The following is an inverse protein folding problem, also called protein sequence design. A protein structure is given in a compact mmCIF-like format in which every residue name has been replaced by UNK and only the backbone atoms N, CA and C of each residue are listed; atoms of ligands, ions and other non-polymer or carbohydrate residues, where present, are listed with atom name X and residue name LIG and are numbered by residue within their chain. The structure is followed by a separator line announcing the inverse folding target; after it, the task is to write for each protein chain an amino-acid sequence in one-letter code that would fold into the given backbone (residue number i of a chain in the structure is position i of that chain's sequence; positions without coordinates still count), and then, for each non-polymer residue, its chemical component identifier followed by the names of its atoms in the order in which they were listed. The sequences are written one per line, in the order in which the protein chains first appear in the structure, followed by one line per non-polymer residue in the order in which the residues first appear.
data_IF_079198763346
#
_entry.id   IF_079198763346
#
_cell.length_a   1.000
_cell.length_b   1.000
_cell.length_c   1.000
_cell.angle_alpha   90.00
_cell.angle_beta   90.00
_cell.angle_gamma   90.00
#
_symmetry.space_group_name_H-M   'P 1'
#
loop_
_entity.id
_entity.type
_entity.pdbx_description
1 polymer ?
2 non-polymer ?
3 non-polymer ?
4 non-polymer ?
5 water ?
#
# COMPACT_ATOMS: atom_id res chain seq x y z
N UNK A 1 -17.61 -19.98 5.55
CA UNK A 1 -17.39 -20.70 6.85
C UNK A 1 -15.91 -20.76 7.19
N UNK A 2 -15.60 -20.54 8.47
CA UNK A 2 -14.22 -20.51 8.95
C UNK A 2 -14.01 -21.63 9.97
N UNK A 3 -13.15 -22.58 9.63
CA UNK A 3 -12.87 -23.72 10.48
C UNK A 3 -12.06 -23.33 11.71
N UNK A 4 -11.97 -24.26 12.66
CA UNK A 4 -11.19 -24.07 13.89
C UNK A 4 -9.70 -23.97 13.60
N UNK A 5 -9.01 -23.14 14.37
CA UNK A 5 -7.55 -23.17 14.41
C UNK A 5 -7.12 -24.47 15.08
N UNK A 6 -5.91 -24.98 14.73
CA UNK A 6 -5.39 -26.13 15.45
C UNK A 6 -4.81 -25.73 16.79
N UNK A 7 -4.52 -26.72 17.64
CA UNK A 7 -3.72 -26.49 18.84
C UNK A 7 -2.44 -25.75 18.46
N UNK A 8 -2.11 -24.70 19.22
CA UNK A 8 -0.88 -23.94 19.01
C UNK A 8 -0.27 -23.58 20.35
N UNK A 9 1.06 -23.69 20.45
CA UNK A 9 1.78 -23.29 21.66
C UNK A 9 2.57 -22.01 21.35
N UNK A 10 2.27 -20.96 22.11
CA UNK A 10 2.94 -19.66 21.94
C UNK A 10 2.82 -18.93 23.28
N UNK A 11 3.65 -17.90 23.49
CA UNK A 11 3.61 -17.12 24.75
C UNK A 11 2.24 -16.51 24.99
N UNK A 12 1.78 -16.60 26.23
CA UNK A 12 0.50 -16.01 26.62
C UNK A 12 0.56 -14.50 26.47
N UNK A 13 -0.46 -13.88 25.84
CA UNK A 13 -0.52 -12.42 25.82
C UNK A 13 -0.77 -11.94 27.25
N UNK A 14 -0.07 -10.88 27.64
CA UNK A 14 -0.20 -10.37 29.00
C UNK A 14 -0.92 -9.01 29.01
N UNK A 15 -2.11 -9.05 29.58
CA UNK A 15 -3.00 -7.91 29.64
C UNK A 15 -2.38 -6.66 30.29
N UNK A 16 -1.56 -6.89 31.31
CA UNK A 16 -0.95 -5.79 32.07
C UNK A 16 0.51 -5.51 31.68
N UNK A 17 0.97 -6.15 30.61
CA UNK A 17 2.34 -5.90 30.13
C UNK A 17 2.36 -5.76 28.62
N UNK A 18 1.90 -4.60 28.11
CA UNK A 18 1.69 -4.34 26.67
C UNK A 18 2.94 -4.50 25.85
N UNK A 19 2.73 -4.83 24.57
CA UNK A 19 3.79 -5.10 23.60
C UNK A 19 4.66 -3.86 23.37
N UNK A 20 4.02 -2.77 22.96
CA UNK A 20 4.69 -1.53 22.62
C UNK A 20 4.08 -0.41 23.46
N UNK A 21 4.93 0.28 24.23
CA UNK A 21 4.53 1.41 25.05
C UNK A 21 4.90 2.73 24.41
N UNK A 22 5.74 2.67 23.37
CA UNK A 22 6.31 3.86 22.74
C UNK A 22 5.47 4.42 21.61
N UNK A 23 4.51 3.64 21.11
CA UNK A 23 3.74 4.06 19.95
C UNK A 23 2.26 3.76 20.11
N UNK A 24 1.44 4.51 19.38
CA UNK A 24 0.02 4.24 19.25
C UNK A 24 -0.18 2.97 18.43
N UNK A 25 -0.87 1.98 18.99
CA UNK A 25 -1.06 0.69 18.29
C UNK A 25 -2.53 0.44 17.88
N UNK A 26 -3.40 1.40 18.20
CA UNK A 26 -4.80 1.34 17.76
C UNK A 26 -5.31 2.75 17.50
N UNK A 27 -6.05 2.95 16.41
CA UNK A 27 -6.56 4.28 16.10
C UNK A 27 -7.81 4.57 16.96
N UNK A 28 -8.25 5.83 17.03
CA UNK A 28 -9.48 6.12 17.80
C UNK A 28 -10.75 5.48 17.25
N UNK A 29 -10.70 4.90 16.05
CA UNK A 29 -11.85 4.15 15.56
C UNK A 29 -11.57 2.64 15.65
N UNK A 30 -10.59 2.28 16.49
CA UNK A 30 -10.31 0.88 16.84
C UNK A 30 -9.77 0.05 15.67
N UNK A 31 -9.00 0.70 14.80
CA UNK A 31 -8.24 -0.02 13.79
C UNK A 31 -6.83 -0.25 14.33
N UNK A 32 -6.34 -1.49 14.27
CA UNK A 32 -4.93 -1.71 14.65
C UNK A 32 -3.97 -0.89 13.78
N UNK A 33 -2.89 -0.42 14.42
CA UNK A 33 -1.76 0.18 13.71
C UNK A 33 -0.64 -0.84 13.83
N UNK A 34 -0.16 -1.30 12.66
CA UNK A 34 0.69 -2.50 12.63
C UNK A 34 2.16 -2.15 12.77
N UNK A 35 2.71 -2.54 13.93
CA UNK A 35 4.11 -2.37 14.27
C UNK A 35 4.67 -3.74 14.67
N UNK A 36 5.99 -3.90 14.50
CA UNK A 36 6.65 -5.09 15.03
C UNK A 36 6.43 -5.17 16.53
N UNK A 37 6.06 -6.38 16.97
CA UNK A 37 5.78 -6.65 18.38
C UNK A 37 4.30 -6.67 18.72
N UNK A 38 3.45 -6.24 17.78
CA UNK A 38 2.00 -6.21 18.01
C UNK A 38 1.29 -7.48 17.56
N UNK A 39 1.95 -8.31 16.73
CA UNK A 39 1.26 -9.48 16.17
C UNK A 39 2.09 -10.74 16.27
N UNK A 40 1.40 -11.86 16.43
CA UNK A 40 1.97 -13.19 16.33
C UNK A 40 1.67 -13.69 14.91
N UNK A 41 2.69 -13.79 14.08
CA UNK A 41 2.50 -14.11 12.67
C UNK A 41 2.05 -15.55 12.46
N UNK A 42 2.35 -16.43 13.41
CA UNK A 42 1.94 -17.84 13.30
C UNK A 42 0.42 -17.93 13.40
N UNK A 43 -0.17 -17.18 14.35
CA UNK A 43 -1.61 -17.20 14.47
C UNK A 43 -2.24 -16.60 13.21
N UNK A 44 -1.72 -15.46 12.75
CA UNK A 44 -2.30 -14.83 11.55
C UNK A 44 -2.13 -15.70 10.31
N UNK A 45 -0.94 -16.30 10.14
CA UNK A 45 -0.76 -17.20 8.99
C UNK A 45 -1.78 -18.33 8.98
N UNK A 46 -2.04 -18.91 10.15
CA UNK A 46 -3.05 -19.97 10.27
C UNK A 46 -4.41 -19.44 9.84
N UNK A 47 -4.80 -18.27 10.36
CA UNK A 47 -6.12 -17.76 10.05
C UNK A 47 -6.30 -17.56 8.56
N UNK A 48 -5.28 -16.98 7.91
CA UNK A 48 -5.42 -16.66 6.48
C UNK A 48 -5.23 -17.86 5.56
N UNK A 49 -4.33 -18.77 5.93
CA UNK A 49 -4.14 -19.98 5.11
C UNK A 49 -5.40 -20.84 5.16
N UNK A 50 -6.06 -20.90 6.33
CA UNK A 50 -7.30 -21.69 6.45
C UNK A 50 -8.40 -21.16 5.54
N UNK A 51 -8.26 -19.91 5.09
CA UNK A 51 -9.23 -19.33 4.15
C UNK A 51 -8.72 -19.41 2.70
N UNK A 52 -7.55 -20.04 2.51
CA UNK A 52 -6.92 -20.13 1.18
C UNK A 52 -6.83 -18.75 0.51
N UNK A 53 -6.30 -17.78 1.26
CA UNK A 53 -6.23 -16.41 0.83
C UNK A 53 -5.30 -16.22 -0.35
N UNK A 54 -5.78 -15.50 -1.37
CA UNK A 54 -4.97 -15.05 -2.49
C UNK A 54 -4.81 -13.54 -2.46
N UNK A 55 -3.56 -13.08 -2.52
CA UNK A 55 -3.28 -11.65 -2.48
C UNK A 55 -2.81 -11.19 -3.85
N UNK A 56 -3.45 -10.17 -4.39
CA UNK A 56 -2.99 -9.55 -5.63
C UNK A 56 -2.12 -8.35 -5.29
N UNK A 57 -1.05 -8.16 -6.06
CA UNK A 57 -0.16 -7.02 -5.87
C UNK A 57 -0.06 -6.32 -7.20
N UNK A 58 -0.55 -5.08 -7.26
CA UNK A 58 -0.46 -4.27 -8.46
C UNK A 58 0.76 -3.37 -8.40
N UNK A 59 1.43 -3.21 -9.54
CA UNK A 59 2.60 -2.35 -9.61
C UNK A 59 2.68 -1.83 -11.03
N UNK A 60 2.96 -0.53 -11.16
CA UNK A 60 3.05 0.13 -12.46
C UNK A 60 4.50 0.39 -12.80
N UNK A 61 4.88 0.03 -14.03
CA UNK A 61 6.25 0.21 -14.49
C UNK A 61 6.18 0.81 -15.88
N UNK A 62 6.06 2.12 -15.92
CA UNK A 62 5.80 2.87 -17.14
C UNK A 62 7.08 3.59 -17.51
N UNK A 63 7.41 3.52 -18.81
CA UNK A 63 8.61 4.17 -19.32
C UNK A 63 9.88 3.70 -18.60
N UNK A 64 10.68 4.61 -18.06
CA UNK A 64 11.98 4.24 -17.48
C UNK A 64 11.86 3.39 -16.20
N UNK A 65 10.66 3.39 -15.60
CA UNK A 65 10.46 2.69 -14.33
C UNK A 65 10.48 1.18 -14.47
N UNK A 66 10.51 0.68 -15.70
CA UNK A 66 10.70 -0.78 -15.88
C UNK A 66 12.02 -1.24 -15.25
N UNK A 67 12.97 -0.32 -15.14
CA UNK A 67 14.28 -0.62 -14.56
C UNK A 67 14.19 -1.15 -13.12
N UNK A 68 13.10 -0.81 -12.44
CA UNK A 68 12.93 -1.14 -11.02
C UNK A 68 12.31 -2.51 -10.77
N UNK A 69 11.79 -3.14 -11.82
CA UNK A 69 11.01 -4.36 -11.64
C UNK A 69 11.81 -5.54 -11.10
N UNK A 70 13.05 -5.69 -11.58
CA UNK A 70 13.81 -6.88 -11.22
C UNK A 70 14.01 -6.98 -9.70
N UNK A 71 14.54 -5.91 -9.11
CA UNK A 71 14.75 -5.90 -7.66
C UNK A 71 13.42 -5.95 -6.91
N UNK A 72 12.43 -5.25 -7.42
CA UNK A 72 11.12 -5.22 -6.78
C UNK A 72 10.58 -6.65 -6.67
N UNK A 73 10.56 -7.36 -7.78
CA UNK A 73 9.97 -8.70 -7.82
C UNK A 73 10.81 -9.74 -7.09
N UNK A 74 12.14 -9.67 -7.24
CA UNK A 74 13.01 -10.64 -6.57
C UNK A 74 12.88 -10.52 -5.05
N UNK A 75 12.81 -9.28 -4.57
CA UNK A 75 12.71 -9.08 -3.13
C UNK A 75 11.29 -9.39 -2.65
N UNK A 76 10.29 -9.14 -3.50
CA UNK A 76 8.93 -9.58 -3.14
C UNK A 76 8.87 -11.10 -2.94
N UNK A 77 9.63 -11.83 -3.77
CA UNK A 77 9.66 -13.27 -3.66
C UNK A 77 10.21 -13.73 -2.31
N UNK A 78 11.14 -12.95 -1.75
CA UNK A 78 11.76 -13.34 -0.48
C UNK A 78 10.90 -12.95 0.73
N UNK A 79 10.09 -11.90 0.58
CA UNK A 79 9.50 -11.23 1.75
C UNK A 79 8.01 -10.99 1.79
N UNK A 80 7.36 -11.09 0.62
CA UNK A 80 5.95 -10.69 0.53
C UNK A 80 5.02 -11.89 0.50
N UNK A 81 4.25 -12.05 1.58
CA UNK A 81 3.20 -13.06 1.64
C UNK A 81 3.70 -14.49 1.38
N UNK A 82 4.95 -14.76 1.79
CA UNK A 82 5.51 -16.10 1.53
C UNK A 82 4.66 -17.15 2.24
N UNK A 83 4.28 -18.18 1.47
CA UNK A 83 3.46 -19.26 1.99
C UNK A 83 2.02 -19.13 1.56
N UNK A 84 1.66 -17.94 1.08
CA UNK A 84 0.31 -17.68 0.60
C UNK A 84 0.27 -17.57 -0.92
N UNK A 85 -0.93 -17.63 -1.51
CA UNK A 85 -1.06 -17.49 -2.96
C UNK A 85 -0.93 -16.01 -3.32
N UNK A 86 -0.08 -15.71 -4.31
CA UNK A 86 0.18 -14.33 -4.72
C UNK A 86 0.02 -14.22 -6.22
N UNK A 87 -0.64 -13.15 -6.66
CA UNK A 87 -0.76 -12.87 -8.08
C UNK A 87 -0.26 -11.46 -8.30
N UNK A 88 0.87 -11.32 -8.99
CA UNK A 88 1.38 -10.00 -9.32
C UNK A 88 0.70 -9.52 -10.58
N UNK A 89 0.33 -8.23 -10.61
CA UNK A 89 -0.19 -7.63 -11.83
C UNK A 89 0.74 -6.48 -12.18
N UNK A 90 1.53 -6.65 -13.24
CA UNK A 90 2.47 -5.64 -13.66
C UNK A 90 1.87 -4.87 -14.82
N UNK A 91 1.52 -3.60 -14.56
CA UNK A 91 1.01 -2.72 -15.60
C UNK A 91 2.17 -1.96 -16.24
N UNK A 92 2.32 -2.10 -17.57
CA UNK A 92 3.48 -1.51 -18.24
C UNK A 92 3.17 -1.13 -19.68
N UNK A 93 3.93 -0.16 -20.19
CA UNK A 93 3.87 0.16 -21.62
C UNK A 93 4.89 -0.67 -22.42
N UNK A 94 5.73 -1.44 -21.72
CA UNK A 94 6.76 -2.25 -22.40
C UNK A 94 6.77 -3.69 -21.89
N UNK A 95 5.79 -4.50 -22.31
CA UNK A 95 5.75 -5.91 -21.86
C UNK A 95 7.07 -6.67 -22.05
N UNK A 96 7.80 -6.35 -23.10
CA UNK A 96 9.05 -7.07 -23.39
C UNK A 96 10.22 -6.67 -22.47
N UNK A 97 10.03 -5.59 -21.69
CA UNK A 97 11.06 -5.10 -20.77
C UNK A 97 10.88 -5.66 -19.36
N UNK A 98 9.80 -6.41 -19.14
CA UNK A 98 9.54 -7.04 -17.83
C UNK A 98 10.55 -8.17 -17.64
N UNK A 99 11.34 -8.12 -16.56
CA UNK A 99 12.37 -9.15 -16.35
C UNK A 99 11.74 -10.51 -16.09
N UNK A 100 12.42 -11.58 -16.50
CA UNK A 100 11.93 -12.91 -16.22
C UNK A 100 12.42 -13.31 -14.83
N UNK A 101 11.53 -13.17 -13.83
CA UNK A 101 11.89 -13.42 -12.44
C UNK A 101 11.30 -14.77 -12.04
N UNK A 102 12.10 -15.55 -11.34
CA UNK A 102 11.72 -16.90 -10.92
C UNK A 102 10.81 -16.81 -9.71
N UNK A 103 9.64 -17.42 -9.83
CA UNK A 103 8.63 -17.34 -8.77
C UNK A 103 8.46 -18.65 -7.99
N UNK A 104 8.25 -18.52 -6.68
CA UNK A 104 7.95 -19.68 -5.83
C UNK A 104 6.60 -20.30 -6.16
N UNK A 105 6.36 -21.51 -5.65
CA UNK A 105 5.11 -22.19 -5.95
C UNK A 105 3.91 -21.38 -5.40
N UNK A 106 2.81 -21.42 -6.14
CA UNK A 106 1.58 -20.73 -5.75
C UNK A 106 1.61 -19.24 -6.05
N UNK A 107 2.57 -18.82 -6.86
CA UNK A 107 2.74 -17.42 -7.17
C UNK A 107 2.80 -17.23 -8.67
N UNK A 108 2.08 -16.23 -9.15
CA UNK A 108 2.01 -16.01 -10.60
C UNK A 108 2.07 -14.53 -10.93
N UNK A 109 2.41 -14.25 -12.17
CA UNK A 109 2.55 -12.87 -12.60
C UNK A 109 1.86 -12.70 -13.95
N UNK A 110 1.08 -11.63 -14.05
CA UNK A 110 0.43 -11.25 -15.30
C UNK A 110 0.95 -9.90 -15.75
N UNK A 111 1.21 -9.76 -17.04
CA UNK A 111 1.66 -8.49 -17.60
C UNK A 111 0.46 -7.85 -18.28
N UNK A 112 0.11 -6.63 -17.86
CA UNK A 112 -1.03 -5.91 -18.43
C UNK A 112 -0.50 -4.70 -19.15
N UNK A 113 -0.74 -4.64 -20.46
CA UNK A 113 -0.23 -3.53 -21.25
C UNK A 113 -1.17 -2.35 -21.12
N UNK A 114 -0.59 -1.19 -20.80
CA UNK A 114 -1.35 0.04 -20.67
C UNK A 114 -0.65 1.17 -21.42
N UNK A 115 -1.36 2.26 -21.63
CA UNK A 115 -0.76 3.43 -22.26
C UNK A 115 0.13 4.19 -21.30
N UNK A 116 1.18 4.79 -21.86
CA UNK A 116 2.07 5.66 -21.10
C UNK A 116 1.65 7.11 -21.30
N UNK A 117 1.30 7.79 -20.21
CA UNK A 117 1.03 9.23 -20.26
C UNK A 117 2.35 9.99 -20.26
N UNK A 118 2.33 11.19 -20.86
CA UNK A 118 3.52 12.03 -20.96
C UNK A 118 4.00 12.50 -19.59
N UNK A 119 3.09 13.10 -18.81
CA UNK A 119 3.45 13.69 -17.53
C UNK A 119 3.52 12.62 -16.45
N UNK A 120 4.57 12.67 -15.63
CA UNK A 120 4.72 11.71 -14.53
C UNK A 120 3.54 11.78 -13.55
N UNK A 121 3.00 12.99 -13.36
CA UNK A 121 1.82 13.22 -12.53
C UNK A 121 0.62 12.42 -13.03
N UNK A 122 0.43 12.41 -14.35
CA UNK A 122 -0.65 11.66 -14.97
C UNK A 122 -0.41 10.15 -14.88
N UNK A 123 0.83 9.72 -15.12
CA UNK A 123 1.17 8.31 -14.93
C UNK A 123 0.83 7.87 -13.50
N UNK A 124 1.23 8.67 -12.52
CA UNK A 124 0.96 8.33 -11.12
C UNK A 124 -0.53 8.35 -10.80
N UNK A 125 -1.22 9.42 -11.19
CA UNK A 125 -2.65 9.56 -10.90
C UNK A 125 -3.56 8.51 -11.57
N UNK A 126 -3.31 8.25 -12.85
CA UNK A 126 -4.14 7.31 -13.62
C UNK A 126 -4.04 5.84 -13.19
N UNK A 127 -3.18 5.56 -12.22
CA UNK A 127 -3.19 4.25 -11.56
C UNK A 127 -4.58 3.98 -10.97
N UNK A 128 -5.23 5.02 -10.45
CA UNK A 128 -6.56 4.87 -9.85
C UNK A 128 -7.57 4.36 -10.89
N UNK A 129 -7.60 5.01 -12.06
CA UNK A 129 -8.45 4.57 -13.14
C UNK A 129 -8.13 3.13 -13.57
N UNK A 130 -6.84 2.86 -13.74
CA UNK A 130 -6.41 1.56 -14.27
C UNK A 130 -6.71 0.42 -13.30
N UNK A 131 -6.58 0.68 -11.99
CA UNK A 131 -6.92 -0.32 -10.98
C UNK A 131 -8.44 -0.56 -10.85
N UNK A 132 -9.22 0.51 -10.98
CA UNK A 132 -10.65 0.46 -10.65
C UNK A 132 -11.46 -0.50 -11.51
N UNK A 134 -13.93 2.03 -14.28
CA UNK A 134 -13.59 0.61 -14.21
C UNK A 134 -12.85 0.14 -15.47
N UNK A 135 -11.67 -0.46 -15.24
CA UNK A 135 -10.81 -0.94 -16.30
C UNK A 135 -10.47 -2.42 -16.10
N UNK A 136 -10.18 -2.79 -14.84
CA UNK A 136 -9.84 -4.17 -14.52
C UNK A 136 -10.98 -4.87 -13.77
N UNK A 137 -11.39 -6.00 -14.34
CA UNK A 137 -12.55 -6.75 -13.86
C UNK A 137 -12.13 -8.16 -13.42
N UNK A 138 -10.89 -8.52 -13.69
CA UNK A 138 -10.39 -9.84 -13.34
C UNK A 138 -10.19 -10.03 -11.83
N UNK A 139 -9.95 -8.93 -11.12
CA UNK A 139 -9.57 -8.99 -9.70
C UNK A 139 -10.58 -9.73 -8.83
N UNK A 140 -11.86 -9.42 -9.03
CA UNK A 140 -12.92 -10.06 -8.26
C UNK A 140 -12.90 -11.59 -8.37
N UNK A 141 -12.52 -12.09 -9.54
CA UNK A 141 -12.48 -13.54 -9.73
C UNK A 141 -11.16 -14.17 -9.36
N UNK A 142 -10.10 -13.36 -9.26
CA UNK A 142 -8.74 -13.91 -9.12
C UNK A 142 -8.09 -13.79 -7.75
N UNK A 143 -8.45 -12.76 -6.99
CA UNK A 143 -7.77 -12.55 -5.71
C UNK A 143 -8.78 -12.15 -4.63
N UNK A 144 -8.39 -12.27 -3.36
CA UNK A 144 -9.24 -11.86 -2.25
C UNK A 144 -8.94 -10.46 -1.75
N UNK A 145 -7.67 -10.10 -1.81
CA UNK A 145 -7.20 -8.78 -1.39
C UNK A 145 -6.35 -8.20 -2.50
N UNK A 146 -6.33 -6.86 -2.59
CA UNK A 146 -5.44 -6.15 -3.51
C UNK A 146 -4.53 -5.25 -2.70
N UNK A 147 -3.26 -5.28 -3.05
CA UNK A 147 -2.26 -4.41 -2.44
C UNK A 147 -1.64 -3.62 -3.59
N UNK A 148 -1.61 -2.30 -3.44
CA UNK A 148 -1.23 -1.40 -4.53
C UNK A 148 -0.02 -0.58 -4.12
N UNK A 149 1.10 -0.79 -4.81
CA UNK A 149 2.37 -0.19 -4.40
C UNK A 149 3.14 0.47 -5.54
N UNK A 150 4.05 1.39 -5.16
CA UNK A 150 5.03 1.94 -6.09
C UNK A 150 6.08 0.88 -6.43
N UNK A 151 6.72 1.02 -7.61
CA UNK A 151 7.69 0.06 -8.11
C UNK A 151 9.14 0.39 -7.73
N UNK A 152 9.42 1.66 -7.44
CA UNK A 152 10.78 2.14 -7.11
C UNK A 152 11.12 1.82 -5.65
N UNK A 153 11.05 0.54 -5.34
CA UNK A 153 11.03 0.03 -3.97
C UNK A 153 11.68 -1.34 -3.90
N UNK A 154 12.07 -1.75 -2.71
CA UNK A 154 12.52 -3.12 -2.49
C UNK A 154 12.03 -3.62 -1.13
N UNK A 155 11.71 -4.90 -1.05
CA UNK A 155 11.41 -5.50 0.25
C UNK A 155 12.71 -5.89 0.93
N UNK A 156 12.80 -5.58 2.22
CA UNK A 156 13.96 -5.93 3.01
C UNK A 156 13.60 -6.84 4.19
N UNK A 157 12.32 -6.95 4.49
CA UNK A 157 11.89 -7.79 5.61
C UNK A 157 10.44 -8.20 5.38
N UNK A 158 9.93 -8.99 6.31
CA UNK A 158 8.62 -9.58 6.20
C UNK A 158 7.51 -8.53 5.96
N UNK A 159 6.73 -8.76 4.90
CA UNK A 159 5.45 -8.07 4.72
C UNK A 159 4.44 -9.17 4.43
N UNK A 160 3.55 -9.42 5.40
CA UNK A 160 2.68 -10.58 5.34
C UNK A 160 1.22 -10.29 5.67
N UNK A 161 0.52 -11.34 6.06
CA UNK A 161 -0.94 -11.24 6.18
C UNK A 161 -1.37 -10.33 7.32
N UNK A 162 -0.44 -9.91 8.16
CA UNK A 162 -0.77 -8.95 9.22
C UNK A 162 -1.38 -7.67 8.62
N UNK A 163 -1.09 -7.40 7.34
CA UNK A 163 -1.63 -6.15 6.74
C UNK A 163 -3.04 -6.30 6.21
N UNK A 164 -3.50 -7.53 6.05
CA UNK A 164 -4.75 -7.75 5.31
C UNK A 164 -5.97 -7.46 6.18
N UNK A 165 -6.94 -6.82 5.53
CA UNK A 165 -8.08 -6.21 6.21
C UNK A 165 -8.96 -5.60 5.11
N UNK A 166 -10.23 -5.28 5.40
CA UNK A 166 -10.99 -4.65 4.33
C UNK A 166 -10.36 -3.41 3.65
N UNK A 167 -9.73 -2.52 4.43
CA UNK A 167 -9.17 -1.31 3.83
C UNK A 167 -8.00 -0.82 4.68
N UNK A 168 -6.82 -0.64 4.07
CA UNK A 168 -5.69 -0.11 4.85
C UNK A 168 -4.95 1.00 4.10
N UNK A 169 -4.37 1.90 4.89
CA UNK A 169 -3.40 2.86 4.42
C UNK A 169 -2.12 2.73 5.24
N UNK A 170 -1.08 3.44 4.80
CA UNK A 170 0.25 3.34 5.41
C UNK A 170 0.70 4.73 5.86
N UNK A 171 1.24 4.85 7.07
CA UNK A 171 1.72 6.16 7.51
C UNK A 171 2.93 6.60 6.70
N UNK A 172 2.83 7.78 6.10
CA UNK A 172 3.93 8.38 5.35
C UNK A 172 5.12 8.59 6.28
N UNK A 173 6.33 8.14 5.86
CA UNK A 173 7.46 8.19 6.78
C UNK A 173 7.92 9.59 7.18
N UNK A 174 7.54 10.61 6.40
CA UNK A 174 7.94 12.00 6.69
C UNK A 174 7.00 12.71 7.65
N UNK A 175 5.87 12.09 7.96
CA UNK A 175 4.79 12.80 8.67
C UNK A 175 4.22 12.10 9.89
N UNK A 176 4.75 10.92 10.22
CA UNK A 176 4.13 10.14 11.28
C UNK A 176 4.19 10.82 12.64
N UNK A 177 5.19 11.69 12.82
CA UNK A 177 5.31 12.46 14.07
C UNK A 177 4.85 13.90 13.96
N UNK A 178 4.20 14.24 12.84
CA UNK A 178 3.81 15.63 12.59
C UNK A 178 2.39 15.95 13.05
N UNK A 179 2.17 17.22 13.39
CA UNK A 179 0.84 17.72 13.68
C UNK A 179 0.08 17.88 12.37
N UNK A 180 -1.25 17.76 12.42
CA UNK A 180 -2.07 17.76 11.21
C UNK A 180 -1.95 19.03 10.38
N UNK A 181 -1.63 20.16 11.03
CA UNK A 181 -1.47 21.41 10.26
C UNK A 181 -0.28 21.36 9.33
N UNK A 182 0.71 20.52 9.65
CA UNK A 182 1.90 20.34 8.83
C UNK A 182 1.71 19.31 7.70
N UNK A 183 0.69 18.45 7.81
CA UNK A 183 0.41 17.51 6.72
C UNK A 183 0.23 18.25 5.39
N UNK A 184 0.83 17.72 4.33
CA UNK A 184 0.71 18.34 3.01
C UNK A 184 -0.57 17.92 2.26
N UNK A 185 -1.71 17.95 2.97
CA UNK A 185 -2.99 17.76 2.33
C UNK A 185 -3.24 18.84 1.29
N UNK A 186 -4.16 18.57 0.37
CA UNK A 186 -4.66 19.63 -0.52
C UNK A 186 -5.44 20.62 0.33
N UNK A 187 -5.05 21.90 0.28
CA UNK A 187 -5.65 22.95 1.12
C UNK A 187 -6.59 23.90 0.37
N UNK A 188 -6.71 23.74 -0.94
CA UNK A 188 -7.58 24.62 -1.74
C UNK A 188 -8.99 24.05 -1.75
N UNK A 189 -9.97 24.82 -1.25
CA UNK A 189 -11.37 24.37 -1.21
C UNK A 189 -11.97 24.04 -2.57
N UNK A 190 -11.32 24.49 -3.65
CA UNK A 190 -11.80 24.24 -5.01
C UNK A 190 -11.53 22.82 -5.47
N UNK A 191 -10.70 22.09 -4.73
CA UNK A 191 -10.37 20.70 -5.06
C UNK A 191 -11.21 19.70 -4.27
N UNK A 192 -11.58 18.61 -4.93
CA UNK A 192 -12.29 17.50 -4.28
C UNK A 192 -11.45 16.86 -3.17
N UNK A 193 -10.13 17.05 -3.23
CA UNK A 193 -9.21 16.50 -2.23
C UNK A 193 -9.05 17.39 -0.99
N UNK A 194 -9.74 18.52 -0.99
CA UNK A 194 -9.58 19.53 0.08
C UNK A 194 -9.78 18.98 1.48
N UNK A 195 -8.82 19.27 2.37
CA UNK A 195 -8.94 18.99 3.81
C UNK A 195 -8.45 20.23 4.58
N UNK A 196 -9.33 20.83 5.41
CA UNK A 196 -8.94 21.99 6.22
C UNK A 196 -7.98 21.64 7.35
N UNK A 197 -7.37 22.66 7.95
CA UNK A 197 -6.32 22.48 8.94
C UNK A 197 -6.77 21.87 10.27
N UNK A 198 -8.09 21.87 10.52
CA UNK A 198 -8.65 21.26 11.73
C UNK A 198 -9.17 19.83 11.52
N UNK A 199 -8.96 19.27 10.34
CA UNK A 199 -9.29 17.87 10.08
C UNK A 199 -8.03 17.06 9.70
N UNK A 200 -8.15 15.75 9.86
CA UNK A 200 -7.08 14.82 9.48
C UNK A 200 -6.68 13.94 10.65
N UNK A 201 -6.57 12.64 10.38
CA UNK A 201 -6.06 11.71 11.37
C UNK A 201 -4.57 11.52 11.16
N UNK A 202 -4.23 11.09 9.94
CA UNK A 202 -2.86 10.77 9.55
C UNK A 202 -2.60 11.26 8.14
N UNK A 203 -1.32 11.33 7.78
CA UNK A 203 -0.96 11.54 6.38
C UNK A 203 -0.53 10.19 5.82
N UNK A 204 -1.34 9.66 4.90
CA UNK A 204 -1.09 8.35 4.34
C UNK A 204 -0.28 8.48 3.05
N UNK A 205 0.54 7.46 2.82
CA UNK A 205 1.46 7.39 1.71
C UNK A 205 0.75 6.85 0.47
N UNK A 206 0.87 7.54 -0.67
CA UNK A 206 0.30 7.03 -1.92
C UNK A 206 0.91 5.71 -2.42
N UNK A 207 2.08 5.39 -1.88
CA UNK A 207 2.89 4.27 -2.38
C UNK A 207 2.50 2.90 -1.85
N UNK A 208 1.52 2.83 -0.93
CA UNK A 208 1.19 1.53 -0.33
C UNK A 208 -0.18 1.59 0.33
N UNK A 209 -1.20 1.11 -0.37
CA UNK A 209 -2.53 0.98 0.21
C UNK A 209 -3.16 -0.29 -0.31
N UNK A 210 -4.31 -0.68 0.24
CA UNK A 210 -4.93 -1.91 -0.21
C UNK A 210 -6.13 -2.29 0.62
N UNK A 211 -6.56 -3.55 0.50
CA UNK A 211 -7.75 -4.00 1.21
C UNK A 211 -8.42 -5.12 0.43
N UNK A 212 -9.69 -5.39 0.70
CA UNK A 212 -10.42 -6.35 -0.10
C UNK A 212 -10.59 -5.80 -1.52
N UNK A 213 -10.84 -6.69 -2.48
CA UNK A 213 -11.03 -6.21 -3.85
C UNK A 213 -12.15 -5.17 -3.90
N UNK A 214 -13.27 -5.48 -3.23
CA UNK A 214 -14.40 -4.57 -3.22
C UNK A 214 -14.02 -3.19 -2.70
N UNK A 215 -13.31 -3.14 -1.56
CA UNK A 215 -12.97 -1.84 -0.97
C UNK A 215 -11.92 -1.08 -1.76
N UNK A 216 -10.98 -1.81 -2.36
CA UNK A 216 -9.98 -1.14 -3.18
C UNK A 216 -10.58 -0.59 -4.47
N UNK A 217 -11.49 -1.36 -5.08
CA UNK A 217 -12.16 -0.85 -6.26
C UNK A 217 -13.08 0.34 -5.93
N UNK A 218 -13.69 0.36 -4.74
CA UNK A 218 -14.45 1.55 -4.31
C UNK A 218 -13.55 2.77 -4.16
N UNK A 219 -12.40 2.57 -3.52
CA UNK A 219 -11.48 3.68 -3.27
C UNK A 219 -10.96 4.23 -4.59
N UNK A 220 -10.53 3.33 -5.46
CA UNK A 220 -9.91 3.77 -6.71
C UNK A 220 -10.91 4.43 -7.63
N UNK A 221 -12.14 3.91 -7.63
CA UNK A 221 -13.22 4.50 -8.42
C UNK A 221 -13.52 5.90 -7.91
N UNK A 222 -13.61 6.04 -6.59
CA UNK A 222 -13.94 7.34 -6.00
C UNK A 222 -12.84 8.36 -6.25
N UNK A 223 -11.58 7.92 -6.14
CA UNK A 223 -10.47 8.85 -6.39
C UNK A 223 -10.41 9.24 -7.86
N UNK A 224 -10.66 8.29 -8.76
CA UNK A 224 -10.65 8.59 -10.18
C UNK A 224 -11.75 9.61 -10.52
N UNK A 225 -12.96 9.36 -10.02
CA UNK A 225 -14.06 10.29 -10.29
C UNK A 225 -13.76 11.70 -9.72
N UNK A 226 -13.19 11.76 -8.52
CA UNK A 226 -12.77 13.04 -7.93
C UNK A 226 -11.72 13.77 -8.75
N UNK A 227 -10.77 13.00 -9.28
CA UNK A 227 -9.74 13.56 -10.16
C UNK A 227 -10.34 14.12 -11.45
N UNK A 228 -11.38 13.46 -11.96
CA UNK A 228 -12.04 13.94 -13.18
C UNK A 228 -12.76 15.26 -12.91
N UNK A 229 -13.43 15.33 -11.77
CA UNK A 229 -14.08 16.59 -11.35
C UNK A 229 -13.03 17.70 -11.25
N UNK A 230 -11.93 17.43 -10.57
CA UNK A 230 -10.86 18.42 -10.45
C UNK A 230 -10.36 18.89 -11.82
N UNK A 231 -10.15 17.94 -12.73
CA UNK A 231 -9.62 18.26 -14.07
C UNK A 231 -10.59 19.19 -14.79
N UNK A 232 -11.87 18.86 -14.74
CA UNK A 232 -12.92 19.71 -15.33
C UNK A 232 -12.92 21.13 -14.75
N UNK A 233 -12.59 21.22 -13.46
CA UNK A 233 -12.51 22.50 -12.75
C UNK A 233 -11.13 23.19 -12.87
N UNK A 234 -10.24 22.62 -13.66
CA UNK A 234 -8.91 23.21 -13.91
C UNK A 234 -8.01 23.25 -12.69
N UNK A 235 -8.08 22.21 -11.87
CA UNK A 235 -7.24 22.11 -10.68
C UNK A 235 -6.64 20.70 -10.61
N UNK A 236 -5.37 20.64 -10.22
CA UNK A 236 -4.68 19.37 -9.99
C UNK A 236 -4.19 19.40 -8.54
N UNK A 237 -4.61 18.43 -7.74
CA UNK A 237 -4.25 18.39 -6.34
C UNK A 237 -2.73 18.36 -6.13
N UNK A 238 -2.30 19.00 -5.05
CA UNK A 238 -0.89 19.27 -4.80
C UNK A 238 -0.02 18.01 -4.82
N UNK A 239 -0.54 16.91 -4.27
CA UNK A 239 0.17 15.64 -4.31
C UNK A 239 -0.60 14.55 -5.04
N UNK A 240 -1.38 14.98 -6.02
CA UNK A 240 -1.87 14.08 -7.06
C UNK A 240 -2.71 12.96 -6.45
N UNK A 241 -2.46 11.71 -6.81
CA UNK A 241 -3.26 10.60 -6.28
C UNK A 241 -3.22 10.52 -4.76
N UNK A 242 -2.07 10.87 -4.18
CA UNK A 242 -1.89 10.79 -2.74
C UNK A 242 -2.83 11.76 -2.03
N UNK A 243 -3.06 12.93 -2.63
CA UNK A 243 -3.97 13.88 -2.00
C UNK A 243 -5.39 13.33 -1.94
N UNK A 244 -5.83 12.71 -3.04
CA UNK A 244 -7.14 12.10 -3.08
C UNK A 244 -7.26 10.90 -2.16
N UNK A 245 -6.21 10.09 -2.13
CA UNK A 245 -6.20 8.95 -1.22
C UNK A 245 -6.40 9.43 0.22
N UNK A 246 -5.69 10.49 0.59
CA UNK A 246 -5.86 11.07 1.92
C UNK A 246 -7.26 11.56 2.24
N UNK A 247 -7.89 12.23 1.28
CA UNK A 247 -9.28 12.65 1.46
C UNK A 247 -10.19 11.45 1.63
N UNK A 248 -10.00 10.41 0.81
CA UNK A 248 -10.85 9.23 0.87
C UNK A 248 -10.72 8.56 2.23
N UNK A 249 -9.48 8.41 2.70
CA UNK A 249 -9.26 7.70 3.97
C UNK A 249 -9.63 8.53 5.19
N UNK A 250 -9.76 9.85 5.02
CA UNK A 250 -10.31 10.67 6.10
C UNK A 250 -11.80 10.37 6.27
N UNK A 251 -12.50 10.24 5.15
CA UNK A 251 -13.96 10.08 5.19
C UNK A 251 -14.43 8.61 5.23
N UNK A 252 -13.53 7.69 4.90
CA UNK A 252 -13.75 6.25 4.99
C UNK A 252 -12.57 5.68 5.76
N UNK A 253 -12.74 5.51 7.07
CA UNK A 253 -11.60 5.18 7.93
C UNK A 253 -11.08 3.79 7.60
N UNK A 254 -9.75 3.65 7.45
CA UNK A 254 -9.22 2.33 7.18
C UNK A 254 -9.36 1.40 8.39
N UNK A 255 -9.47 0.09 8.13
CA UNK A 255 -9.67 -0.91 9.17
C UNK A 255 -8.35 -1.43 9.78
N UNK A 256 -7.22 -1.15 9.09
CA UNK A 256 -5.87 -1.20 9.70
C UNK A 256 -5.08 -0.06 9.11
N UNK A 257 -4.05 0.35 9.86
CA UNK A 257 -3.09 1.34 9.39
C UNK A 257 -1.71 0.73 9.55
N UNK A 258 -0.89 0.81 8.49
CA UNK A 258 0.46 0.25 8.59
C UNK A 258 1.42 1.32 9.10
N UNK A 259 2.33 0.90 10.00
CA UNK A 259 3.35 1.82 10.51
C UNK A 259 4.37 2.11 9.41
N UNK A 260 5.23 3.11 9.64
CA UNK A 260 6.24 3.40 8.61
C UNK A 260 7.27 2.29 8.38
N UNK A 261 7.25 1.22 9.18
CA UNK A 261 8.08 0.05 8.85
C UNK A 261 7.78 -0.37 7.42
N UNK A 262 6.53 -0.15 7.02
CA UNK A 262 6.02 -0.63 5.74
C UNK A 262 6.26 0.31 4.57
N UNK A 263 6.76 1.53 4.82
CA UNK A 263 7.18 2.38 3.72
C UNK A 263 8.22 3.36 4.25
N UNK A 264 9.48 3.01 4.06
CA UNK A 264 10.55 3.78 4.65
C UNK A 264 11.54 4.25 3.60
N UNK A 265 12.26 5.32 3.90
CA UNK A 265 13.33 5.79 3.03
C UNK A 265 14.57 5.97 3.91
N UNK A 266 15.46 5.00 3.88
CA UNK A 266 16.62 5.02 4.77
C UNK A 266 17.63 6.10 4.38
N UNK A 267 17.78 6.36 3.09
CA UNK A 267 18.73 7.40 2.66
C UNK A 267 18.29 8.75 3.22
N UNK A 268 17.01 9.03 3.11
CA UNK A 268 16.46 10.30 3.51
C UNK A 268 16.30 10.41 5.02
N UNK A 269 15.92 9.31 5.68
CA UNK A 269 15.41 9.40 7.04
C UNK A 269 16.14 8.53 8.07
N UNK A 270 17.14 7.77 7.63
CA UNK A 270 17.94 6.97 8.56
C UNK A 270 17.20 5.76 9.12
N UNK A 271 17.43 5.46 10.39
CA UNK A 271 16.82 4.30 11.05
C UNK A 271 16.56 4.64 12.51
N UNK A 272 15.45 5.34 12.76
CA UNK A 272 15.10 5.75 14.12
C UNK A 272 14.74 4.57 15.01
N UNK A 273 14.86 4.76 16.33
CA UNK A 273 14.70 3.68 17.28
C UNK A 273 13.30 3.10 17.25
N UNK A 274 12.33 3.92 16.84
CA UNK A 274 10.94 3.48 16.84
C UNK A 274 10.66 2.37 15.80
N UNK A 275 11.58 2.20 14.84
CA UNK A 275 11.42 1.18 13.81
C UNK A 275 12.29 -0.03 14.11
N UNK A 276 11.68 -1.14 14.53
CA UNK A 276 12.43 -2.35 14.82
C UNK A 276 12.80 -3.11 13.55
N UNK A 277 12.02 -2.89 12.49
CA UNK A 277 12.28 -3.47 11.19
C UNK A 277 12.06 -2.43 10.11
N UNK A 278 12.83 -2.52 9.01
CA UNK A 278 12.57 -1.74 7.80
C UNK A 278 12.14 -2.77 6.78
N UNK A 279 10.87 -2.75 6.40
CA UNK A 279 10.30 -3.85 5.62
C UNK A 279 10.28 -3.60 4.10
N UNK A 280 9.95 -2.37 3.72
CA UNK A 280 9.70 -2.04 2.33
C UNK A 280 10.21 -0.61 2.16
N UNK A 281 11.25 -0.45 1.35
CA UNK A 281 12.03 0.78 1.33
C UNK A 281 12.28 1.34 -0.05
N UNK A 282 12.40 2.66 -0.12
CA UNK A 282 12.65 3.37 -1.36
C UNK A 282 13.99 3.01 -1.96
N UNK A 283 14.02 2.84 -3.27
CA UNK A 283 15.27 2.64 -3.98
C UNK A 283 15.67 4.03 -4.49
N UNK A 284 16.87 4.50 -4.12
CA UNK A 284 17.33 5.81 -4.58
C UNK A 284 17.20 5.98 -6.10
N UNK A 285 16.74 7.15 -6.53
CA UNK A 285 16.56 7.46 -7.94
C UNK A 285 16.76 8.96 -8.23
N UNK A 286 17.06 9.27 -9.48
CA UNK A 286 17.13 10.65 -9.95
C UNK A 286 15.79 11.05 -10.55
N UNK A 287 14.99 11.80 -9.78
CA UNK A 287 13.64 12.21 -10.17
C UNK A 287 13.57 12.83 -11.57
N UNK A 288 14.49 13.73 -11.88
CA UNK A 288 14.52 14.43 -13.16
C UNK A 288 14.85 13.51 -14.33
N UNK A 289 15.82 12.62 -14.13
CA UNK A 289 16.28 11.71 -15.19
C UNK A 289 15.29 10.57 -15.47
N UNK A 290 14.83 9.91 -14.40
CA UNK A 290 13.96 8.73 -14.52
C UNK A 290 12.54 9.06 -15.01
N UNK A 291 12.11 10.30 -14.83
CA UNK A 291 10.77 10.72 -15.26
C UNK A 291 10.79 11.38 -16.63
X LIG B 1 7.82 6.00 -5.42
X LIG C 1 5.41 5.63 -12.44
X LIG C 1 5.91 4.94 -13.57
X LIG C 1 6.58 5.66 -14.56
X LIG C 1 6.76 7.05 -14.46
X LIG C 1 6.27 7.73 -13.35
X LIG C 1 5.60 7.02 -12.35
X LIG C 1 5.77 3.73 -13.68
X LIG C 1 7.36 7.65 -15.37
X LIG C 1 4.68 4.84 -11.41
X LIG C 1 5.63 3.92 -10.63
X LIG C 1 4.87 2.79 -10.17
X LIG C 1 6.01 4.80 -9.47
X LIG C 1 4.66 5.43 -9.12
X LIG C 1 4.07 5.72 -10.42
X LIG C 1 6.47 3.98 -8.38
X LIG C 1 4.74 6.75 -8.34
X LIG C 1 5.65 7.64 -8.89
X LIG C 1 7.09 7.91 -8.16
X LIG C 1 7.56 6.61 -7.56
X LIG C 1 7.97 8.61 -9.12
X LIG C 1 6.64 8.93 -6.97
X LIG C 1 7.64 9.30 -5.78
X LIG C 1 8.96 9.78 -6.30
X LIG C 1 6.87 10.37 -4.86
X LIG C 1 7.80 8.01 -4.91
X LIG D 1 14.40 14.76 -0.97
X LIG D 1 12.93 14.72 -1.41
X LIG D 1 12.00 15.14 -0.27
X LIG D 1 11.02 14.02 0.08
X LIG D 1 10.36 14.25 1.46
X LIG D 1 8.85 13.95 1.46
X LIG D 1 8.45 12.83 0.63
X LIG D 1 7.50 13.29 -0.35
X LIG D 1 6.34 13.77 0.37
X LIG D 1 5.29 14.23 -0.50
X LIG D 1 4.14 14.74 0.36
X LIG D 1 4.59 15.84 1.15
X LIG D 1 4.84 13.10 -1.43
X LIG D 1 4.40 11.98 -0.67
X LIG D 1 6.02 12.61 -2.25
X LIG D 1 5.55 11.48 -3.06
X LIG D 1 7.16 12.16 -1.32
X LIG D 1 8.35 11.85 -2.06
X LIG D 1 8.63 10.43 -2.05
X LIG D 1 9.92 10.22 -2.87
X LIG D 1 8.70 9.84 -0.68
X LIG D 1 9.86 10.23 0.12
X LIG D 1 9.82 9.53 1.48
X LIG D 1 11.15 9.93 -0.67
X LIG D 1 11.29 8.52 -0.88
X LIG D 1 11.12 10.67 -2.02
X LIG D 1 12.34 10.43 -2.74
#
# INVERSE_FOLDING_TARGET
FMVSLPRMVYPQPKVLTPCRKDVLVVTPWLAPIVWEGTFNIDILNEQFRLQNTTIGLTVFAIKKYVAFLKLFLETAEKHFMVGHRVHYYVFTDQPAAVPRVTLGTGRQLSVLEVRAYKRWQDVSMRRMEMISDFCERRFLSEVDYLVCVDVDMEFRDHVGVEILTPLFGTLHPSFYGSSREAFTYERRPQSQAYIPKDEGDFYYMGAFFGGSVQEVQRLTRACHQAMMVDQANGIEAVWHDESHLNKYLLRHKPTKVLSPEYLWDQQLLGWPAVLRKLRFTAVPKNHQAVRNPE
MN MN
UDP N1 C2 N3 C4 C5 C6 O2 O4 C1' C2' O2' C3' C4' O4' O3' C5' O5' PA O1A O2A O3A PB O1B O2B O3B
AD7 CBA CAZ CAY CAX CAW CAV OAK CAJ OAS CAR CAT OAU CAP OAQ CAN NAO CAL OAM CAA CAB OAI CAE CAF CAD OAH CAC OAG
#
